data_IF_816579076163
#
_entry.id   IF_816579076163
#
_cell.length_a   1.000
_cell.length_b   1.000
_cell.length_c   1.000
_cell.angle_alpha   90.00
_cell.angle_beta   90.00
_cell.angle_gamma   90.00
#
_symmetry.space_group_name_H-M   'P 1'
#
loop_
_entity.id
_entity.type
_entity.pdbx_description
1 polymer ?
#
# COMPACT_ATOMS: atom_id res chain seq x y z
N UNK A 1 9.36 -28.00 9.41
CA UNK A 1 8.23 -28.06 10.26
C UNK A 1 7.62 -27.00 11.22
N UNK A 2 6.71 -26.27 10.04
CA UNK A 2 5.92 -25.23 11.25
C UNK A 2 5.55 -25.74 12.29
N UNK A 3 5.83 -24.76 13.46
CA UNK A 3 5.13 -24.78 14.57
C UNK A 3 4.01 -24.61 14.58
N UNK A 4 3.19 -25.24 15.74
CA UNK A 4 0.97 -25.24 15.78
C UNK A 4 0.96 -23.66 16.00
N UNK A 5 1.51 -23.18 15.87
CA UNK A 5 1.37 -21.34 16.15
C UNK A 5 1.39 -20.54 15.38
N UNK A 6 1.96 -21.09 13.86
CA UNK A 6 1.82 -20.41 12.57
C UNK A 6 0.01 -20.84 12.18
N UNK A 7 -0.61 -21.47 12.43
CA UNK A 7 -1.72 -22.10 12.19
C UNK A 7 -2.68 -21.09 12.26
N UNK A 8 -2.92 -20.18 13.50
CA UNK A 8 -4.03 -19.34 13.67
C UNK A 8 -3.39 -18.12 14.09
N UNK A 9 -3.15 -17.21 12.73
CA UNK A 9 -3.20 -15.51 12.58
C UNK A 9 -4.14 -15.00 12.40
N UNK A 10 -5.22 -14.27 13.26
CA UNK A 10 -6.22 -13.86 12.71
C UNK A 10 -6.62 -12.75 11.60
N UNK A 11 -5.02 -12.04 11.97
CA UNK A 11 -4.73 -10.63 10.56
C UNK A 11 -4.45 -11.19 9.09
N UNK A 12 -3.87 -12.88 9.02
CA UNK A 12 -3.93 -13.56 8.19
C UNK A 12 -5.46 -14.11 7.59
N UNK A 13 -6.34 -14.86 8.54
CA UNK A 13 -7.61 -14.90 7.93
C UNK A 13 -8.27 -13.73 7.49
N UNK A 14 -8.20 -12.64 8.28
CA UNK A 14 -9.09 -11.61 7.34
C UNK A 14 -8.68 -11.20 6.29
N UNK A 15 -7.13 -11.28 6.20
CA UNK A 15 -6.90 -11.06 4.76
C UNK A 15 -7.59 -12.14 3.90
N UNK A 16 -7.30 -13.31 3.85
CA UNK A 16 -8.18 -14.27 3.21
C UNK A 16 -9.34 -14.34 2.90
N UNK A 17 -10.22 -13.83 4.11
CA UNK A 17 -11.64 -13.66 3.71
C UNK A 17 -11.80 -12.26 3.21
N UNK A 18 -11.21 -11.51 2.83
CA UNK A 18 -11.08 -10.37 2.17
C UNK A 18 -10.74 -10.77 0.51
N UNK A 19 -10.04 -11.72 0.23
CA UNK A 19 -9.55 -12.50 -1.03
C UNK A 19 -10.38 -13.11 -1.64
N UNK A 20 -11.31 -13.88 -0.09
CA UNK A 20 -12.68 -14.91 -0.94
C UNK A 20 -13.77 -13.85 -2.05
N UNK A 21 -13.74 -12.27 -0.61
CA UNK A 21 -14.99 -11.56 -1.13
C UNK A 21 -14.42 -11.08 -2.28
N UNK A 22 -13.30 -11.08 -2.82
CA UNK A 22 -13.41 -10.64 -4.10
C UNK A 22 -13.34 -11.42 -5.11
N UNK A 23 -12.87 -12.88 -5.12
CA UNK A 23 -13.26 -14.13 -6.06
C UNK A 23 -13.29 -15.29 -5.07
N UNK A 24 -14.30 -16.11 -5.33
CA UNK A 24 -14.39 -17.40 -4.51
C UNK A 24 -12.78 -18.46 -4.28
N UNK A 25 -12.53 -18.48 -3.13
CA UNK A 25 -11.09 -19.34 -3.70
C UNK A 25 -11.57 -20.66 -2.51
N UNK A 26 -11.06 -21.95 -2.97
CA UNK A 26 -11.41 -22.80 -2.26
C UNK A 26 -10.67 -23.12 -0.87
N UNK A 27 -11.12 -23.83 0.02
CA UNK A 27 -10.55 -24.32 1.14
C UNK A 27 -8.89 -24.75 1.07
N UNK A 28 -8.74 -25.33 0.26
CA UNK A 28 -7.46 -25.60 -0.04
C UNK A 28 -6.38 -24.62 -0.65
N UNK A 29 -7.08 -23.52 -1.27
CA UNK A 29 -6.31 -22.73 -1.90
C UNK A 29 -5.72 -21.28 -0.73
N UNK A 30 -7.19 -21.22 0.23
CA UNK A 30 -6.44 -20.52 1.07
C UNK A 30 -5.93 -21.04 2.24
N UNK A 31 -6.06 -22.43 2.25
CA UNK A 31 -4.70 -23.24 3.05
C UNK A 31 -3.14 -23.09 2.87
N UNK A 32 -3.27 -23.67 1.62
CA UNK A 32 -2.13 -23.09 0.98
C UNK A 32 -1.83 -22.25 0.73
N UNK A 33 -2.41 -21.14 0.82
CA UNK A 33 -1.36 -19.44 0.78
C UNK A 33 -1.65 -19.13 2.16
N UNK A 34 -2.11 -19.75 3.25
CA UNK A 34 -2.12 -19.20 4.51
C UNK A 34 -0.42 -19.47 5.00
N UNK A 35 -0.21 -21.16 4.21
CA UNK A 35 1.29 -21.30 4.40
C UNK A 35 2.20 -20.17 3.92
N UNK A 36 2.16 -19.49 2.63
CA UNK A 36 2.73 -18.04 2.54
C UNK A 36 2.83 -16.91 2.88
N UNK A 37 2.25 -16.87 3.49
CA UNK A 37 1.83 -15.55 4.06
C UNK A 37 2.72 -15.48 5.66
N UNK A 38 3.05 -14.31 5.96
CA UNK A 38 4.13 -14.10 6.67
C UNK A 38 3.64 -12.68 7.19
N UNK A 39 3.45 -12.71 8.42
CA UNK A 39 3.10 -11.02 9.61
C UNK A 39 4.34 -11.14 10.15
N UNK A 40 4.67 -9.78 10.27
CA UNK A 40 5.88 -9.12 10.60
C UNK A 40 5.52 -7.80 11.45
N UNK A 41 5.80 -7.46 12.19
CA UNK A 41 6.08 -5.77 13.16
C UNK A 41 7.28 -4.84 13.04
N UNK A 42 6.94 -3.92 12.09
CA UNK A 42 8.17 -3.32 11.68
C UNK A 42 8.02 -1.79 13.13
N UNK A 43 9.07 -1.26 13.33
CA UNK A 43 9.22 -0.11 13.80
C UNK A 43 8.80 1.15 12.73
N UNK A 44 8.46 2.71 12.93
CA UNK A 44 9.09 3.29 12.16
C UNK A 44 10.18 3.80 11.49
N UNK A 45 9.87 3.86 9.89
CA UNK A 45 11.15 4.03 8.88
C UNK A 45 11.81 2.78 8.80
N UNK A 46 11.21 1.61 9.22
CA UNK A 46 11.91 0.33 8.49
C UNK A 46 11.92 0.53 6.79
N UNK A 47 13.03 0.00 6.89
CA UNK A 47 13.09 -0.25 5.07
C UNK A 47 12.68 -1.56 4.70
N UNK A 48 11.43 -2.21 4.09
CA UNK A 48 11.03 -3.14 3.72
C UNK A 48 11.77 -3.79 1.94
N UNK A 49 11.79 -2.50 1.61
CA UNK A 49 12.35 -2.80 0.04
C UNK A 49 13.58 -1.61 -0.04
N UNK A 50 14.68 -1.67 -0.67
CA UNK A 50 15.49 -0.72 -1.30
C UNK A 50 15.66 -0.57 -2.27
N UNK A 51 15.30 0.59 -3.10
CA UNK A 51 15.77 1.02 -4.47
C UNK A 51 16.95 0.57 -5.37
N UNK A 52 17.35 0.21 -6.12
CA UNK A 52 18.23 -0.47 -6.54
C UNK A 52 18.57 -1.79 -6.45
N UNK A 53 17.55 -2.78 -5.56
CA UNK A 53 17.70 -4.23 -5.59
C UNK A 53 16.32 -4.73 -6.48
N UNK A 54 16.45 -5.92 -6.76
CA UNK A 54 15.19 -6.67 -7.32
C UNK A 54 14.55 -6.59 -5.98
N UNK A 55 13.50 -7.24 -6.29
CA UNK A 55 11.92 -7.02 -5.40
C UNK A 55 11.81 -8.59 -5.11
N UNK A 56 11.44 -9.04 -3.76
CA UNK A 56 11.01 -10.46 -3.69
C UNK A 56 9.98 -10.68 -3.20
N UNK A 57 9.29 -9.61 -2.90
CA UNK A 57 8.17 -9.77 -1.88
C UNK A 57 6.80 -8.67 -2.38
N UNK A 58 5.97 -9.15 -1.91
CA UNK A 58 4.99 -8.17 -2.15
C UNK A 58 4.10 -7.73 -0.38
N UNK A 59 3.70 -6.18 -0.01
CA UNK A 59 3.41 -6.23 1.26
C UNK A 59 2.12 -5.97 1.23
N UNK A 60 1.42 -6.34 2.56
CA UNK A 60 0.06 -6.26 2.29
C UNK A 60 -0.23 -5.75 4.04
N UNK A 61 -0.61 -4.23 4.45
CA UNK A 61 -0.75 -3.93 5.40
C UNK A 61 -2.13 -4.24 6.38
N UNK A 62 -1.21 -5.12 7.41
CA UNK A 62 -2.56 -5.53 7.89
C UNK A 62 -3.03 -4.43 9.02
N UNK A 63 -1.74 -3.58 10.03
CA UNK A 63 -1.85 -2.54 10.65
C UNK A 63 -1.01 -1.53 10.40
N UNK A 64 -0.99 0.11 10.56
CA UNK A 64 -0.27 1.13 9.85
C UNK A 64 -0.44 1.48 8.97
N UNK A 65 0.95 2.49 8.54
CA UNK A 65 0.98 3.19 7.55
C UNK A 65 2.74 3.19 6.90
N UNK A 66 2.10 2.57 5.41
CA UNK A 66 3.85 2.52 4.61
C UNK A 66 3.63 3.56 3.58
N UNK A 67 5.02 3.58 2.81
CA UNK A 67 5.27 4.75 1.53
C UNK A 67 5.98 4.24 0.60
N UNK A 68 6.01 4.11 -0.79
CA UNK A 68 6.86 4.03 -1.31
C UNK A 68 7.14 5.07 -2.24
N UNK A 69 8.69 5.33 -2.27
CA UNK A 69 9.61 6.23 -2.41
C UNK A 69 10.56 6.36 -3.46
N UNK A 70 10.78 7.17 -4.25
CA UNK A 70 12.00 7.43 -5.13
C UNK A 70 13.38 8.19 -4.60
N UNK A 71 14.26 7.67 -4.45
CA UNK A 71 15.45 8.78 -4.20
C UNK A 71 15.77 9.40 -5.38
N UNK A 72 15.60 11.06 -5.69
CA UNK A 72 15.95 12.10 -7.16
C UNK A 72 16.58 13.08 -6.40
N UNK A 73 17.91 12.89 -7.43
CA UNK A 73 18.92 14.53 -6.75
C UNK A 73 18.58 14.68 -5.19
N UNK A 74 18.96 13.65 -4.44
CA UNK A 74 18.95 13.98 -2.64
C UNK A 74 17.96 13.95 -2.32
N UNK A 75 16.71 14.29 -2.96
CA UNK A 75 15.30 14.02 -2.26
C UNK A 75 14.73 12.86 -2.19
N UNK A 76 13.89 12.65 -1.28
CA UNK A 76 12.73 11.65 -1.43
C UNK A 76 11.31 12.20 -1.99
N UNK A 77 11.16 11.34 -3.44
CA UNK A 77 9.40 11.59 -3.84
C UNK A 77 8.91 10.65 -3.62
N UNK A 78 7.69 11.12 -2.32
CA UNK A 78 6.81 9.74 -2.50
C UNK A 78 5.91 9.72 -3.33
N UNK A 79 5.90 8.14 -3.86
CA UNK A 79 4.85 7.91 -5.22
C UNK A 79 4.00 7.41 -4.57
N UNK A 80 3.86 6.55 -3.48
CA UNK A 80 2.51 6.00 -3.10
C UNK A 80 2.46 5.82 -1.58
N UNK A 81 1.35 5.98 -0.85
CA UNK A 81 0.85 6.00 0.43
C UNK A 81 -0.02 4.38 0.58
N UNK A 82 -0.18 3.63 1.57
CA UNK A 82 -0.89 2.05 2.06
C UNK A 82 -1.25 2.05 2.89
N UNK A 83 -2.13 2.69 3.57
CA UNK A 83 -3.11 2.03 5.15
C UNK A 83 -3.38 0.79 5.24
N UNK A 84 -4.01 0.22 5.85
CA UNK A 84 -4.69 -1.19 5.86
C UNK A 84 -5.40 -1.27 5.05
N UNK A 85 -5.37 -2.76 4.55
CA UNK A 85 -5.76 -3.42 3.36
C UNK A 85 -5.17 -2.95 2.22
N UNK A 86 -4.50 -2.20 1.72
CA UNK A 86 -3.12 -1.27 0.88
C UNK A 86 -2.46 -2.77 0.32
N UNK A 87 -2.20 -2.75 -1.18
CA UNK A 87 -1.11 -3.82 -1.32
C UNK A 87 0.57 -2.60 -2.01
N UNK A 88 1.38 -3.27 -0.90
CA UNK A 88 2.67 -2.67 -1.68
C UNK A 88 3.96 -3.04 -1.95
N UNK A 89 4.25 -2.72 -3.45
CA UNK A 89 5.13 -3.76 -4.10
C UNK A 89 5.97 -3.21 -4.58
N UNK A 90 7.45 -3.29 -5.27
CA UNK A 90 8.20 -3.14 -6.36
C UNK A 90 7.31 -3.71 -7.99
N UNK A 91 6.48 -3.17 -8.19
CA UNK A 91 5.69 -3.87 -9.21
C UNK A 91 6.58 -4.16 -10.55
N UNK A 92 7.56 -2.86 -10.76
CA UNK A 92 8.46 -2.96 -12.06
C UNK A 92 9.33 -3.42 -11.94
N UNK A 93 9.59 -4.11 -10.66
CA UNK A 93 10.86 -4.97 -10.42
C UNK A 93 10.22 -6.43 -10.32
N UNK A 94 9.54 -6.80 -9.47
CA UNK A 94 8.63 -8.06 -9.41
C UNK A 94 8.10 -8.47 -10.95
N UNK A 95 7.94 -7.53 -11.45
CA UNK A 95 7.30 -8.19 -13.06
C UNK A 95 8.49 -8.49 -13.87
N UNK A 96 9.59 -7.33 -13.93
CA UNK A 96 11.04 -7.89 -14.86
C UNK A 96 11.81 -7.92 -14.16
N UNK A 97 12.52 -8.99 -13.30
CA UNK A 97 13.04 -9.00 -12.35
C UNK A 97 14.56 -8.11 -12.46
N UNK A 98 14.13 -6.95 -12.58
CA UNK A 98 15.33 -5.96 -12.66
C UNK A 98 15.37 -5.37 -11.33
N UNK A 99 16.44 -4.75 -11.13
CA UNK A 99 16.71 -3.36 -9.90
C UNK A 99 15.25 -2.56 -9.58
N UNK A 100 15.02 -2.41 -9.04
CA UNK A 100 13.68 -1.75 -8.37
C UNK A 100 14.35 -0.03 -8.50
N UNK A 101 13.59 1.19 -9.38
CA UNK A 101 13.29 2.68 -9.09
C UNK A 101 12.58 2.77 -7.60
N UNK A 102 12.41 2.01 -6.96
CA UNK A 102 11.64 2.34 -5.82
C UNK A 102 12.29 1.97 -4.58
N UNK A 103 11.62 2.64 -3.44
CA UNK A 103 12.00 2.38 -1.92
C UNK A 103 10.39 1.97 -1.63
N UNK A 104 10.50 0.91 -0.53
CA UNK A 104 8.74 0.79 0.37
C UNK A 104 9.74 0.77 2.14
N UNK A 105 8.92 1.84 2.70
CA UNK A 105 9.22 1.37 4.23
C UNK A 105 8.23 2.05 4.93
N UNK A 106 8.10 1.33 6.53
CA UNK A 106 7.40 2.06 6.93
C UNK A 106 7.22 3.44 7.81
N UNK A 107 5.81 4.07 8.03
CA UNK A 107 5.82 6.20 7.85
C UNK A 107 5.84 5.53 9.88
N UNK A 108 4.68 4.79 10.48
CA UNK A 108 5.08 4.40 11.99
C UNK A 108 5.08 2.90 11.76
N UNK A 109 4.64 2.88 13.61
CA UNK A 109 4.69 1.10 13.72
C UNK A 109 4.00 0.45 13.37
N UNK A 110 4.41 -0.24 12.11
CA UNK A 110 3.33 -1.35 11.17
C UNK A 110 3.24 -2.96 11.61
N UNK A 111 2.28 -3.62 11.58
CA UNK A 111 2.21 -4.91 11.20
C UNK A 111 1.88 -5.38 9.68
N UNK A 112 2.76 -6.01 9.17
CA UNK A 112 2.50 -6.16 7.38
C UNK A 112 2.83 -7.49 7.41
N UNK A 113 1.74 -8.02 6.36
CA UNK A 113 1.70 -9.35 5.72
C UNK A 113 2.27 -9.31 4.37
N UNK A 114 3.60 -10.27 4.72
CA UNK A 114 4.24 -10.24 3.31
C UNK A 114 4.47 -11.98 2.84
N UNK A 115 4.34 -11.57 1.13
CA UNK A 115 4.48 -12.93 0.52
C UNK A 115 5.47 -13.00 -1.05
N UNK A 116 6.06 -14.07 -0.38
CA UNK A 116 7.33 -14.22 -1.30
C UNK A 116 6.68 -14.06 -3.10
N UNK A 117 6.89 -13.47 -3.90
CA UNK A 117 6.68 -13.45 -5.25
C UNK A 117 6.71 -14.62 -5.92
N UNK A 118 8.24 -15.62 -5.66
CA UNK A 118 7.92 -17.19 -5.98
C UNK A 118 7.00 -17.99 -5.37
N UNK A 119 6.72 -17.99 -4.12
CA UNK A 119 5.74 -18.46 -3.91
C UNK A 119 4.38 -18.29 -4.28
N UNK A 120 4.25 -16.90 -4.58
CA UNK A 120 3.00 -16.77 -5.14
C UNK A 120 3.07 -16.83 -6.66
N UNK A 121 3.78 -16.97 -7.28
CA UNK A 121 3.86 -18.28 -9.07
C UNK A 121 3.82 -18.98 -8.88
N UNK A 122 3.57 -20.18 -7.64
CA UNK A 122 3.76 -21.23 -7.27
C UNK A 122 2.29 -21.62 -6.99
N UNK A 123 1.32 -20.90 -6.19
CA UNK A 123 0.09 -21.04 -5.74
C UNK A 123 -0.33 -20.77 -7.46
N UNK A 124 0.05 -19.75 -8.25
CA UNK A 124 -1.08 -19.47 -9.86
C UNK A 124 -0.67 -20.35 -10.22
N UNK A 125 0.52 -21.29 -10.44
CA UNK A 125 0.41 -22.42 -10.99
C UNK A 125 -0.41 -23.86 -10.75
N UNK A 126 -1.12 -24.16 -9.28
CA UNK A 126 -1.48 -25.00 -8.47
C UNK A 126 -2.97 -24.23 -8.67
N UNK A 127 -3.43 -23.22 -8.22
CA UNK A 127 -4.64 -22.93 -7.83
C UNK A 127 -5.62 -21.73 -8.70
N UNK A 128 -6.51 -22.29 -9.91
CA UNK A 128 -6.70 -21.12 -11.17
C UNK A 128 -7.57 -19.63 -10.52
N UNK A 129 -8.18 -20.13 -9.19
CA UNK A 129 -8.64 -19.54 -8.18
C UNK A 129 -7.73 -17.98 -7.95
N UNK A 130 -6.54 -18.38 -7.39
CA UNK A 130 -5.09 -17.54 -6.84
C UNK A 130 -5.08 -17.24 -8.31
N UNK A 131 -4.80 -17.09 -9.18
CA UNK A 131 -4.16 -16.68 -10.32
C UNK A 131 -5.74 -15.73 -10.57
N UNK A 132 -6.51 -16.08 -10.73
CA UNK A 132 -7.76 -14.91 -10.96
C UNK A 132 -7.88 -13.74 -10.31
N UNK A 133 -7.75 -14.35 -8.51
CA UNK A 133 -7.65 -13.26 -7.94
C UNK A 133 -6.49 -12.22 -8.00
N UNK A 134 -4.81 -12.84 -8.45
CA UNK A 134 -3.96 -11.95 -8.75
C UNK A 134 -4.15 -10.80 -10.02
N UNK A 135 -5.18 -11.26 -11.64
CA UNK A 135 -5.44 -10.61 -12.41
C UNK A 135 -6.25 -9.24 -11.84
N UNK A 136 -7.40 -9.72 -11.10
CA UNK A 136 -7.95 -8.67 -10.76
C UNK A 136 -7.36 -7.74 -9.59
N UNK A 137 -6.71 -8.18 -8.70
CA UNK A 137 -5.58 -6.98 -7.78
C UNK A 137 -4.86 -6.29 -8.79
N UNK A 138 -4.36 -6.71 -9.99
CA UNK A 138 -3.63 -5.97 -11.20
C UNK A 138 -4.40 -5.24 -11.63
N UNK A 139 -5.40 -5.85 -11.89
CA UNK A 139 -6.42 -5.04 -12.76
C UNK A 139 -6.80 -3.71 -11.72
N UNK A 140 -6.97 -3.54 -10.86
CA UNK A 140 -7.70 -2.61 -9.43
C UNK A 140 -6.31 -1.65 -9.79
N UNK A 141 -4.89 -2.63 -9.03
CA UNK A 141 -3.95 -1.20 -9.61
C UNK A 141 -3.80 -0.66 -10.66
N UNK A 142 -3.53 -1.22 -11.32
CA UNK A 142 -3.75 -0.42 -13.07
C UNK A 142 -4.96 0.88 -12.93
N UNK A 143 -6.12 0.45 -12.45
CA UNK A 143 -7.20 1.35 -12.56
C UNK A 143 -6.85 2.73 -11.72
N UNK A 144 -6.56 2.17 -10.88
CA UNK A 144 -5.84 3.05 -9.45
C UNK A 144 -4.61 4.02 -10.31
N UNK A 145 -3.87 3.17 -10.75
CA UNK A 145 -2.75 3.98 -11.29
C UNK A 145 -2.83 5.26 -12.75
N UNK A 146 -4.11 5.05 -13.34
CA UNK A 146 -4.53 5.23 -14.50
C UNK A 146 -5.26 6.91 -13.64
N UNK A 147 -6.05 6.62 -12.72
CA UNK A 147 -6.48 7.43 -11.94
C UNK A 147 -5.77 8.50 -11.26
N UNK A 148 -4.76 8.24 -10.43
CA UNK A 148 -3.85 8.63 -9.93
C UNK A 148 -2.60 9.18 -11.12
N UNK A 149 -2.60 9.10 -12.36
CA UNK A 149 -1.93 9.84 -13.27
C UNK A 149 -2.90 11.04 -13.84
N UNK A 150 -4.26 10.49 -14.06
CA UNK A 150 -5.16 11.69 -14.60
C UNK A 150 -4.98 13.26 -13.38
N UNK A 151 -5.11 12.57 -12.12
CA UNK A 151 -5.19 13.09 -10.88
C UNK A 151 -4.24 14.30 -11.42
N UNK A 152 -2.82 14.23 -11.39
CA UNK A 152 -1.40 14.23 -11.41
C UNK A 152 -1.29 15.54 -12.82
N UNK A 153 -2.23 15.21 -13.74
CA UNK A 153 -2.42 16.15 -15.31
C UNK A 153 -4.00 17.14 -15.22
N UNK A 154 -4.68 16.94 -14.84
CA UNK A 154 -5.82 17.59 -15.05
C UNK A 154 -6.23 18.15 -13.69
N UNK A 155 -5.95 17.66 -12.33
CA UNK A 155 -6.21 18.32 -11.06
C UNK A 155 -5.25 19.39 -10.55
N UNK A 156 -5.61 20.47 -9.69
CA UNK A 156 -4.71 21.17 -8.77
C UNK A 156 -4.44 20.31 -7.87
N UNK A 157 -3.18 20.85 -7.09
CA UNK A 157 -2.57 20.42 -5.93
C UNK A 157 -3.54 20.78 -4.71
N UNK A 158 -4.99 21.49 -5.04
CA UNK A 158 -6.12 22.20 -4.13
C UNK A 158 -7.16 21.05 -4.55
N UNK A 159 -7.10 20.68 -5.54
CA UNK A 159 -8.57 19.51 -5.51
C UNK A 159 -7.48 18.21 -4.90
N UNK A 160 -6.66 17.58 -5.59
CA UNK A 160 -5.67 16.76 -4.71
C UNK A 160 -5.89 16.16 -3.46
N UNK A 161 -5.90 17.48 -3.02
CA UNK A 161 -6.01 17.72 -1.20
C UNK A 161 -7.38 17.88 -0.34
N UNK A 162 -8.46 18.02 -1.56
CA UNK A 162 -9.24 17.94 -1.41
C UNK A 162 -10.46 16.69 -1.30
N UNK A 163 -9.86 15.86 -2.80
CA UNK A 163 -10.11 14.09 -2.88
C UNK A 163 -9.74 13.76 -2.04
N UNK A 164 -8.50 13.86 -1.02
CA UNK A 164 -7.86 13.15 0.05
C UNK A 164 -8.72 13.49 0.94
N UNK A 165 -8.79 15.06 1.33
CA UNK A 165 -9.84 14.94 2.50
C UNK A 165 -11.31 14.23 2.78
N UNK A 166 -11.45 13.98 1.41
CA UNK A 166 -13.34 13.61 1.48
C UNK A 166 -12.93 11.96 1.17
N UNK A 167 -11.92 11.36 0.82
CA UNK A 167 -11.84 10.19 0.85
C UNK A 167 -11.15 9.41 1.20
N UNK A 168 -10.01 9.87 2.10
CA UNK A 168 -9.04 9.37 2.60
C UNK A 168 -8.78 10.32 4.12
N UNK A 169 -9.68 11.09 5.44
CA UNK A 169 -9.42 11.79 6.07
C UNK A 169 -7.95 11.05 6.80
N UNK A 170 -8.02 9.67 7.15
CA UNK A 170 -6.96 9.36 8.09
C UNK A 170 -5.81 9.12 7.32
N UNK A 171 -5.55 8.99 6.39
CA UNK A 171 -4.34 9.17 5.74
C UNK A 171 -3.25 10.77 5.94
N UNK A 172 -4.62 11.81 5.53
CA UNK A 172 -3.79 12.79 5.90
C UNK A 172 -3.62 13.38 7.50
N UNK A 173 -4.02 12.40 8.36
CA UNK A 173 -4.10 12.70 9.68
C UNK A 173 -2.59 12.06 10.20
N UNK A 174 -2.27 11.08 10.17
CA UNK A 174 -1.16 9.64 10.02
C UNK A 174 -0.21 10.09 9.19
N UNK A 175 -0.29 10.57 8.13
CA UNK A 175 1.05 11.43 7.06
C UNK A 175 1.99 12.45 7.25
N UNK A 176 3.07 12.67 7.82
CA UNK A 176 4.04 13.37 7.99
C UNK A 176 3.67 14.73 7.11
N UNK A 177 3.75 15.67 7.04
CA UNK A 177 3.84 16.99 6.30
C UNK A 177 4.81 16.83 5.23
N UNK A 178 5.67 16.65 5.18
CA UNK A 178 6.96 16.52 3.95
C UNK A 178 6.65 15.13 2.96
N UNK A 179 5.69 14.11 3.87
CA UNK A 179 5.61 12.96 2.89
C UNK A 179 4.36 12.98 2.01
N UNK A 180 3.57 13.95 3.00
CA UNK A 180 2.36 14.18 2.33
C UNK A 180 2.10 14.96 1.28
N UNK A 181 3.22 16.31 1.30
CA UNK A 181 3.48 17.24 0.45
C UNK A 181 4.20 16.71 -1.02
N UNK A 182 5.15 15.56 -1.18
CA UNK A 182 5.88 14.85 -1.72
C UNK A 182 4.92 14.50 -2.44
N UNK A 183 4.04 13.50 -2.03
CA UNK A 183 2.77 12.60 -2.82
C UNK A 183 1.49 13.43 -3.31
N UNK A 184 1.47 15.04 -2.75
CA UNK A 184 0.49 16.05 -3.47
C UNK A 184 1.47 16.25 -4.52
N UNK A 185 3.10 16.54 -4.93
CA UNK A 185 3.65 16.91 -5.78
C UNK A 185 3.66 18.53 -5.45
N UNK A 186 4.14 18.94 -4.34
CA UNK A 186 3.74 20.22 -3.75
C UNK A 186 4.68 20.46 -2.69
N UNK A 187 5.22 21.92 -2.48
CA UNK A 187 6.40 22.18 -1.13
C UNK A 187 5.27 21.64 0.31
N UNK A 188 6.00 21.99 1.39
CA UNK A 188 5.18 21.50 2.71
C UNK A 188 4.73 23.16 3.06
N UNK A 189 5.58 24.11 2.66
CA UNK A 189 4.63 25.31 3.22
C UNK A 189 3.62 25.99 2.07
N UNK A 190 3.51 24.95 0.75
CA UNK A 190 2.15 25.57 0.32
C UNK A 190 1.09 24.48 0.05
N UNK A 191 1.54 23.27 1.13
CA UNK A 191 0.68 22.22 1.80
C UNK A 191 0.09 22.66 2.92
N UNK A 192 1.17 23.43 3.99
CA UNK A 192 0.02 24.36 4.92
C UNK A 192 -0.65 25.22 4.66
N UNK A 193 -0.42 26.41 3.80
CA UNK A 193 -1.25 27.07 3.14
C UNK A 193 -2.81 26.51 2.81
N UNK A 194 -2.55 25.49 2.02
CA UNK A 194 -3.82 24.11 1.47
C UNK A 194 -4.69 24.21 2.83
N UNK A 195 -3.62 23.53 3.80
CA UNK A 195 -4.75 23.25 4.79
C UNK A 195 -5.35 24.61 5.55
N UNK A 196 -4.50 25.56 5.70
CA UNK A 196 -5.23 26.68 6.52
C UNK A 196 -6.67 26.74 6.05
N UNK A 197 -6.69 27.20 4.40
CA UNK A 197 -7.64 27.17 3.98
C UNK A 197 -9.11 26.56 4.08
N UNK A 198 -8.89 25.10 4.51
CA UNK A 198 -9.85 24.56 4.43
C UNK A 198 -9.87 23.62 5.86
N UNK A 199 -8.61 23.67 6.80
CA UNK A 199 -8.96 23.53 7.91
C UNK A 199 -9.50 24.25 9.07
N UNK A 200 -10.05 25.70 8.09
CA UNK A 200 -10.96 26.65 9.36
C UNK A 200 -12.14 25.91 9.22
N UNK A 201 -12.89 25.52 8.16
CA UNK A 201 -13.97 24.62 7.87
C UNK A 201 -14.83 23.87 8.85
N UNK A 202 -13.95 23.07 9.62
CA UNK A 202 -14.22 21.70 10.60
C UNK A 202 -15.04 22.83 12.01
N UNK A 203 -14.41 23.87 12.11
CA UNK A 203 -15.29 24.55 13.62
C UNK A 203 -16.86 24.75 13.03
N UNK A 204 -17.39 24.83 12.13
CA UNK A 204 -18.89 25.05 11.70
C UNK A 204 -19.90 23.67 11.39
N UNK A 205 -19.02 22.46 11.89
CA UNK A 205 -19.87 21.23 11.45
C UNK A 205 -20.07 20.14 12.97
N UNK A 206 -20.09 21.41 13.65
CA UNK A 206 -20.17 20.67 15.23
C UNK A 206 -20.92 21.67 15.89
N UNK A 207 -22.58 22.17 15.30
CA UNK A 207 -23.88 22.20 15.80
C UNK A 207 -24.64 22.22 15.14
N UNK A 208 -25.44 20.92 15.33
CA UNK A 208 -26.90 21.02 15.10
C UNK A 208 -27.25 19.40 15.53
#
# INVERSE_FOLDING_TARGET
MATKEQLYNPAIESMLRFFHAVTPLSPEAMAAMSCCLYQEKYPRRHLLHQQHRVAAHLYIVSKGLLRSYHHHQGKEVTIALGMENSVLCAMDSLLSHQPSYYSIETVEESEVISIAYNDLELLYNEFHEVERLGRLMISRYYLEQEAALRSLRFQTAEERYQDLLMNNPALLQRTPLGYLASYLGITPATLSRIRAKWGGSDRYHSGI
#
